data_IF_632591514701
#
_entry.id   IF_632591514701
#
_cell.length_a   1.000
_cell.length_b   1.000
_cell.length_c   1.000
_cell.angle_alpha   90.00
_cell.angle_beta   90.00
_cell.angle_gamma   90.00
#
_symmetry.space_group_name_H-M   'P 1'
#
loop_
_entity.id
_entity.type
_entity.pdbx_description
1 polymer ?
#
# COMPACT_ATOMS: atom_id res chain seq x y z
N UNK A 1 0.10 -0.89 5.41
CA UNK A 1 -1.17 -0.27 6.07
C UNK A 1 -2.24 -0.40 6.91
N UNK A 2 -2.33 -1.49 8.04
CA UNK A 2 -2.75 -1.64 9.08
C UNK A 2 -2.14 -0.52 10.28
N UNK A 3 -0.44 -0.19 9.84
CA UNK A 3 -0.36 0.33 10.68
C UNK A 3 0.64 -0.76 12.22
N UNK A 4 0.94 -1.76 11.83
CA UNK A 4 1.77 -2.76 12.56
C UNK A 4 3.07 -2.44 12.15
N UNK A 5 3.92 -1.42 12.58
CA UNK A 5 4.85 -0.95 12.10
C UNK A 5 6.33 -2.10 12.43
N UNK A 6 6.24 -2.92 13.72
CA UNK A 6 7.57 -3.58 13.35
C UNK A 6 7.40 -5.39 12.83
N UNK A 7 5.99 -5.42 12.34
CA UNK A 7 6.00 -6.50 11.68
C UNK A 7 5.97 -5.99 10.28
N UNK A 8 5.56 -5.17 9.83
CA UNK A 8 6.31 -4.25 8.25
C UNK A 8 7.48 -4.58 8.31
N UNK A 9 8.03 -3.92 9.30
CA UNK A 9 9.80 -3.88 9.16
C UNK A 9 9.59 -5.52 8.83
N UNK A 10 9.77 -6.13 9.67
CA UNK A 10 10.02 -8.00 9.84
C UNK A 10 9.61 -8.62 8.15
N UNK A 11 8.76 -8.22 7.77
CA UNK A 11 8.21 -8.98 6.32
C UNK A 11 8.97 -8.61 5.25
N UNK A 12 9.03 -6.93 5.19
CA UNK A 12 10.54 -6.55 4.17
C UNK A 12 11.65 -7.24 4.42
N UNK A 13 11.98 -6.91 5.62
CA UNK A 13 13.35 -7.75 5.49
C UNK A 13 13.94 -8.90 5.22
N UNK A 14 12.42 -9.87 5.62
CA UNK A 14 12.41 -11.19 4.98
C UNK A 14 12.75 -11.42 3.73
N UNK A 15 11.51 -10.51 2.93
CA UNK A 15 11.53 -10.48 1.83
C UNK A 15 13.13 -10.19 1.09
N UNK A 16 13.49 -9.00 1.11
CA UNK A 16 14.63 -8.66 0.89
C UNK A 16 16.41 -9.65 0.90
N UNK A 17 16.09 -10.17 2.09
CA UNK A 17 16.73 -12.01 2.44
C UNK A 17 16.31 -12.94 1.70
N UNK A 18 15.12 -12.75 1.18
CA UNK A 18 14.65 -13.82 0.27
C UNK A 18 14.83 -13.71 -1.20
N UNK A 19 15.85 -12.10 -2.01
CA UNK A 19 15.89 -11.80 -3.07
C UNK A 19 14.78 -11.00 -3.47
N UNK A 20 14.20 -10.78 -2.81
CA UNK A 20 12.87 -10.13 -3.84
C UNK A 20 13.64 -8.49 -3.64
N UNK A 21 13.25 -7.91 -4.79
CA UNK A 21 14.29 -6.49 -5.39
C UNK A 21 13.34 -5.65 -4.46
N UNK A 22 14.24 -4.29 -3.98
CA UNK A 22 12.73 -2.97 -2.97
C UNK A 22 12.15 -2.68 -4.02
N UNK A 23 12.24 -2.47 -5.79
CA UNK A 23 11.64 -2.21 -6.78
C UNK A 23 10.51 -2.23 -6.76
N UNK A 24 10.36 -4.03 -6.76
CA UNK A 24 9.23 -5.03 -6.96
C UNK A 24 8.60 -4.66 -5.66
N UNK A 25 9.30 -4.93 -4.40
CA UNK A 25 8.35 -4.54 -3.42
C UNK A 25 7.19 -3.02 -3.32
N UNK A 26 7.86 -2.11 -3.89
CA UNK A 26 7.42 -1.16 -3.82
C UNK A 26 6.22 -1.05 -4.82
N UNK A 27 6.33 -1.65 -5.62
CA UNK A 27 5.53 -1.70 -7.24
C UNK A 27 4.33 -2.75 -6.18
N UNK A 28 4.75 -3.66 -5.54
CA UNK A 28 3.50 -4.39 -5.04
C UNK A 28 2.67 -3.48 -4.29
N UNK A 29 3.06 -2.41 -3.33
CA UNK A 29 2.47 -1.76 -2.73
C UNK A 29 1.68 -0.67 -3.56
N UNK A 30 1.92 -0.66 -4.66
CA UNK A 30 1.60 0.49 -5.41
C UNK A 30 0.25 -0.02 -5.92
N UNK A 31 0.58 -1.12 -6.48
CA UNK A 31 -0.74 -1.62 -6.95
C UNK A 31 -1.82 -2.02 -6.17
N UNK A 32 -1.81 -2.47 -4.81
CA UNK A 32 -2.49 -2.60 -3.53
C UNK A 32 -3.30 -1.19 -3.28
N UNK A 33 -2.39 -0.39 -3.41
CA UNK A 33 -2.89 0.80 -3.14
C UNK A 33 -3.97 1.37 -4.47
N UNK A 34 -3.07 1.53 -5.47
CA UNK A 34 -4.04 1.79 -7.01
C UNK A 34 -5.82 0.84 -6.51
N UNK A 35 -5.68 -0.40 -6.18
CA UNK A 35 -6.82 -0.78 -6.28
C UNK A 35 -7.54 -0.55 -4.87
N UNK A 36 -7.11 -0.19 -3.90
CA UNK A 36 -7.81 0.77 -2.80
C UNK A 36 -8.65 1.88 -3.16
N UNK A 37 -7.62 3.00 -4.30
CA UNK A 37 -7.88 3.63 -5.24
C UNK A 37 -9.44 3.70 -5.71
N UNK A 38 -9.11 2.73 -6.78
CA UNK A 38 -9.96 2.59 -7.69
C UNK A 38 -11.57 1.95 -6.75
N UNK A 39 -11.19 1.19 -5.83
CA UNK A 39 -12.96 0.83 -5.29
C UNK A 39 -13.49 2.17 -4.46
N UNK A 40 -12.49 2.90 -3.56
CA UNK A 40 -12.75 4.43 -2.85
C UNK A 40 -13.47 5.20 -4.05
N UNK A 41 -12.98 5.76 -5.52
CA UNK A 41 -13.58 5.82 -6.51
C UNK A 41 -15.25 5.57 -6.59
N UNK A 42 -15.29 4.17 -6.45
CA UNK A 42 -16.94 4.05 -6.88
C UNK A 42 -17.38 4.10 -5.95
N UNK A 43 -17.02 3.68 -4.69
CA UNK A 43 -17.90 4.04 -3.41
C UNK A 43 -18.66 5.46 -3.04
N UNK A 44 -17.79 6.27 -3.74
CA UNK A 44 -17.96 7.73 -3.97
C UNK A 44 -19.39 8.14 -4.95
N UNK A 45 -19.28 7.39 -5.70
CA UNK A 45 -20.16 7.33 -6.70
C UNK A 45 -21.71 6.88 -6.19
N UNK A 46 -21.75 6.23 -5.21
CA UNK A 46 -23.02 6.09 -4.38
C UNK A 46 -23.04 3.53 -4.50
N UNK A 47 -21.72 3.11 -5.01
CA UNK A 47 -21.60 1.92 -4.76
C UNK A 47 -21.11 1.21 -3.51
N UNK A 48 -22.01 0.29 -2.79
CA UNK A 48 -21.69 -0.48 -2.01
C UNK A 48 -20.43 -0.82 -2.09
N UNK A 49 -19.78 -1.04 -0.97
CA UNK A 49 -18.34 -1.81 -0.69
C UNK A 49 -18.34 -3.22 -1.73
N UNK A 50 -18.97 -4.36 -1.76
CA UNK A 50 -19.52 -5.43 -2.74
C UNK A 50 -19.12 -4.99 -4.15
N UNK A 51 -20.25 -3.89 -4.49
CA UNK A 51 -20.67 -3.45 -5.97
C UNK A 51 -18.82 -2.75 -5.99
N UNK A 52 -18.32 -1.89 -5.41
CA UNK A 52 -17.43 -0.96 -6.52
C UNK A 52 -15.98 -2.81 -5.83
N UNK A 53 -16.10 -3.12 -5.52
CA UNK A 53 -14.74 -4.07 -5.77
C UNK A 53 -15.18 -5.20 -6.65
N UNK A 54 -16.57 -5.41 -7.53
CA UNK A 54 -16.07 -5.90 -8.61
C UNK A 54 -15.67 -5.36 -10.17
N UNK A 55 -15.23 -4.49 -9.72
CA UNK A 55 -14.32 -3.63 -11.30
C UNK A 55 -12.86 -3.99 -10.49
N UNK A 56 -12.35 -4.70 -9.52
CA UNK A 56 -10.66 -5.22 -9.76
C UNK A 56 -10.65 -6.34 -10.83
N UNK A 57 -9.71 -6.53 -11.41
CA UNK A 57 -8.64 -6.92 -12.28
C UNK A 57 -7.79 -7.21 -11.54
N UNK A 58 -6.87 -8.28 -10.95
CA UNK A 58 -7.93 -9.57 -10.92
C UNK A 58 -8.26 -9.19 -9.86
N UNK A 59 -9.48 -10.22 -9.61
CA UNK A 59 -10.84 -9.88 -8.40
C UNK A 59 -10.08 -9.98 -6.73
N UNK A 60 -10.55 -9.44 -6.07
CA UNK A 60 -10.31 -9.13 -4.72
C UNK A 60 -10.07 -10.47 -4.23
N UNK A 61 -9.38 -11.32 -3.16
CA UNK A 61 -9.17 -12.60 -2.86
C UNK A 61 -9.91 -12.69 -1.65
N UNK A 62 -11.03 -13.70 -1.61
CA UNK A 62 -11.91 -12.96 -0.47
C UNK A 62 -11.51 -13.21 0.83
N UNK A 63 -9.91 -14.09 1.46
CA UNK A 63 -9.25 -13.88 2.34
C UNK A 63 -8.41 -11.99 3.02
N UNK A 64 -8.63 -11.31 1.89
CA UNK A 64 -8.26 -9.81 1.87
C UNK A 64 -9.44 -9.30 1.83
N UNK A 65 -10.58 -9.74 1.99
CA UNK A 65 -11.80 -8.98 2.02
C UNK A 65 -11.65 -7.72 3.05
N UNK A 66 -11.58 -8.44 4.21
CA UNK A 66 -11.69 -7.59 5.60
C UNK A 66 -10.83 -6.43 5.51
N UNK A 67 -9.22 -6.96 5.37
CA UNK A 67 -8.39 -5.95 5.62
C UNK A 67 -8.35 -4.70 4.34
N UNK A 68 -9.06 -5.22 2.89
CA UNK A 68 -9.14 -4.52 2.34
C UNK A 68 -10.43 -3.12 2.70
N UNK A 69 -11.63 -3.67 2.79
CA UNK A 69 -12.16 -2.76 3.43
C UNK A 69 -12.25 -2.06 4.21
N UNK A 70 -11.33 -2.56 5.25
CA UNK A 70 -10.53 -1.44 6.21
C UNK A 70 -10.01 -0.54 5.94
N UNK A 71 -8.94 -0.63 4.49
CA UNK A 71 -8.47 0.44 3.81
C UNK A 71 -9.14 1.51 3.27
N UNK A 72 -10.15 0.91 2.65
CA UNK A 72 -11.25 1.31 1.63
C UNK A 72 -11.64 2.30 2.75
N UNK A 73 -12.17 2.20 4.13
CA UNK A 73 -12.59 2.96 4.97
C UNK A 73 -12.24 4.44 5.71
N UNK A 74 -10.54 3.38 5.95
CA UNK A 74 -9.89 4.95 7.03
C UNK A 74 -8.89 5.53 5.33
N UNK A 75 -8.72 5.17 4.65
CA UNK A 75 -7.89 6.05 4.25
C UNK A 75 -8.40 6.71 2.68
N UNK A 76 -8.25 8.41 3.02
CA UNK A 76 -8.92 8.69 2.24
C UNK A 76 -8.13 9.43 1.24
N UNK A 77 -9.05 9.71 0.06
CA UNK A 77 -8.39 9.58 -1.13
C UNK A 77 -7.31 10.16 -1.48
N UNK A 78 -7.15 11.63 -1.06
CA UNK A 78 -5.72 11.90 -1.19
C UNK A 78 -4.89 11.68 -0.24
N UNK A 79 -4.92 11.10 0.72
CA UNK A 79 -3.43 9.94 1.52
C UNK A 79 -2.96 9.14 0.73
N UNK A 80 -4.27 8.23 -0.20
CA UNK A 80 -3.85 6.97 -1.04
C UNK A 80 -3.10 7.98 -2.51
N UNK A 81 -3.26 9.36 -3.14
CA UNK A 81 -2.56 9.65 -4.03
C UNK A 81 -1.33 10.65 -3.63
N UNK A 82 -1.01 10.78 -2.11
CA UNK A 82 -0.31 11.43 -1.59
C UNK A 82 1.30 9.66 -1.52
N UNK A 83 0.50 8.59 -1.27
CA UNK A 83 0.78 7.28 -1.08
C UNK A 83 1.66 7.07 -1.86
N UNK A 84 0.73 6.76 -3.03
CA UNK A 84 1.30 7.18 -4.40
C UNK A 84 2.42 7.58 -5.08
N UNK A 85 2.35 8.84 -5.08
CA UNK A 85 3.52 10.07 -5.51
C UNK A 85 4.88 9.54 -4.70
N UNK A 86 4.48 9.42 -3.23
CA UNK A 86 5.71 9.49 -2.49
C UNK A 86 6.68 7.64 -2.72
N UNK A 87 5.42 6.57 -2.92
CA UNK A 87 5.99 4.97 -3.78
C UNK A 87 6.92 5.26 -5.35
N UNK A 88 6.31 6.17 -5.70
CA UNK A 88 6.64 6.97 -7.57
C UNK A 88 8.16 7.45 -6.95
N UNK A 89 8.40 8.21 -6.19
CA UNK A 89 9.55 8.99 -5.80
C UNK A 89 10.75 8.09 -5.56
N UNK A 90 10.64 6.87 -4.34
CA UNK A 90 10.84 6.08 -3.52
C UNK A 90 11.66 5.18 -5.04
N UNK A 91 10.96 4.99 -5.79
CA UNK A 91 11.25 3.65 -6.81
C UNK A 91 12.25 4.39 -7.71
N UNK A 92 12.02 5.78 -8.05
CA UNK A 92 13.16 6.54 -8.81
C UNK A 92 14.30 6.73 -7.91
N UNK A 93 14.32 6.82 -6.74
CA UNK A 93 15.43 7.07 -5.82
C UNK A 93 15.88 6.12 -5.49
N UNK A 94 15.36 4.30 -5.44
CA UNK A 94 16.32 3.01 -5.72
C UNK A 94 16.48 3.15 -7.00
N UNK A 95 16.42 3.48 -8.33
CA UNK A 95 16.80 3.44 -9.29
C UNK A 95 18.39 4.41 -9.56
N UNK A 96 18.29 5.50 -8.87
CA UNK A 96 19.55 6.25 -8.97
C UNK A 96 20.39 5.91 -8.05
N UNK A 97 20.00 5.15 -6.62
CA UNK A 97 21.23 4.98 -5.54
C UNK A 97 20.72 3.72 -5.51
N UNK A 98 21.47 2.64 -5.98
CA UNK A 98 20.77 0.96 -5.98
C UNK A 98 21.50 0.68 -4.39
N UNK A 99 22.73 1.15 -4.50
CA UNK A 99 23.68 0.80 -2.49
C UNK A 99 22.26 1.51 -1.48
N UNK A 100 21.28 2.35 -1.81
CA UNK A 100 20.44 2.51 -0.51
C UNK A 100 19.24 2.02 -1.00
N UNK A 101 19.20 1.34 -2.01
CA UNK A 101 17.53 0.64 -2.33
C UNK A 101 16.92 0.27 -1.40
N UNK A 102 17.95 -0.98 -0.17
CA UNK A 102 16.54 -1.43 1.21
C UNK A 102 16.50 -0.61 1.62
N UNK A 103 17.69 0.55 1.92
CA UNK A 103 16.93 1.61 3.47
C UNK A 103 15.19 2.24 2.89
N UNK A 104 15.93 2.61 1.75
CA UNK A 104 15.08 4.01 1.13
C UNK A 104 13.57 2.90 1.17
N UNK A 105 13.61 1.44 0.29
CA UNK A 105 12.32 0.58 0.57
C UNK A 105 11.62 0.92 2.42
N UNK A 106 12.65 0.01 3.06
CA UNK A 106 12.19 -0.01 4.44
C UNK A 106 11.94 1.69 4.78
N UNK A 107 12.48 2.51 5.01
CA UNK A 107 11.60 4.22 5.20
C UNK A 107 10.11 3.91 4.57
N UNK A 108 9.75 4.31 3.31
CA UNK A 108 8.42 4.33 2.52
C UNK A 108 7.72 3.39 3.49
N UNK A 109 7.80 1.87 3.33
CA UNK A 109 6.43 1.16 4.09
C UNK A 109 6.56 1.52 5.45
N UNK A 110 7.59 1.82 6.19
CA UNK A 110 7.21 2.28 7.47
C UNK A 110 6.77 3.75 7.50
N UNK A 111 6.93 4.59 6.95
CA UNK A 111 6.14 5.83 6.70
C UNK A 111 4.68 5.62 6.29
N UNK A 112 4.15 4.69 5.46
CA UNK A 112 2.90 4.00 5.41
C UNK A 112 1.96 3.49 6.48
N UNK A 113 2.76 2.83 6.48
CA UNK A 113 2.46 2.26 8.18
C UNK A 113 2.25 3.26 9.30
N UNK A 114 3.04 3.77 9.52
CA UNK A 114 2.63 4.74 10.58
C UNK A 114 1.31 6.02 9.96
N UNK A 115 1.17 6.19 8.76
CA UNK A 115 -0.20 7.08 8.33
C UNK A 115 -1.13 5.88 8.41
N UNK A 116 -1.36 4.96 8.25
CA UNK A 116 -2.52 3.89 8.92
C UNK A 116 -2.43 3.79 10.14
N UNK A 117 -1.28 3.45 11.14
CA UNK A 117 -1.66 3.49 12.39
C UNK A 117 -2.90 4.38 12.97
N UNK A 118 -2.09 5.79 12.30
CA UNK A 118 -3.00 7.44 13.05
C UNK A 118 -4.44 7.41 11.86
N UNK A 119 -4.25 6.68 11.27
CA UNK A 119 -5.79 6.95 10.47
C UNK A 119 -6.65 5.98 11.08
N UNK A 120 -6.25 4.87 11.11
CA UNK A 120 -7.21 3.42 11.62
C UNK A 120 -7.51 3.59 13.33
N UNK A 121 -6.52 3.79 14.00
CA UNK A 121 -6.61 4.26 15.75
C UNK A 121 -7.77 5.63 15.71
N UNK A 122 -7.85 6.71 15.35
CA UNK A 122 -8.61 7.48 15.15
C UNK A 122 -9.90 7.76 14.79
#
# INVERSE_FOLDING_TARGET
MNGKISKSSKIINKLIAEGTSPVSILRGLMNYINRIKAANIEIRKGKDFDDAVKILTPPLFWKDKDSFRTHCKYWPLFKLEKAINNLVEAEISCKVDSKLSDLICERIVIQISKEGQLLIKN
#
